data_IF_631367981254
#
_entry.id   IF_631367981254
#
_cell.length_a   1.000
_cell.length_b   1.000
_cell.length_c   1.000
_cell.angle_alpha   90.00
_cell.angle_beta   90.00
_cell.angle_gamma   90.00
#
_symmetry.space_group_name_H-M   'P 1'
#
loop_
_entity.id
_entity.type
_entity.pdbx_description
1 polymer ?
#
# COMPACT_ATOMS: atom_id res chain seq x y z
N UNK A 1 -64.61 -19.92 -8.24
CA UNK A 1 -63.25 -18.88 -7.93
C UNK A 1 -61.91 -19.55 -8.21
N UNK A 2 -61.41 -19.76 -9.21
CA UNK A 2 -60.21 -19.75 -9.49
C UNK A 2 -59.11 -18.89 -9.45
N UNK A 3 -58.15 -18.88 -8.94
CA UNK A 3 -57.11 -18.44 -8.14
C UNK A 3 -56.31 -18.26 -9.59
N UNK A 4 -55.92 -17.61 -10.35
CA UNK A 4 -54.95 -16.87 -11.17
C UNK A 4 -53.39 -17.00 -10.56
N UNK A 5 -52.74 -17.52 -10.32
CA UNK A 5 -51.32 -17.84 -9.91
C UNK A 5 -50.64 -16.52 -10.91
N UNK A 6 -49.98 -15.11 -11.41
CA UNK A 6 -49.26 -14.94 -12.14
C UNK A 6 -47.86 -15.24 -11.27
N UNK A 7 -47.20 -15.95 -12.33
CA UNK A 7 -45.68 -16.22 -12.37
C UNK A 7 -44.76 -15.18 -13.15
N UNK A 8 -44.39 -14.69 -12.05
CA UNK A 8 -43.83 -13.16 -12.87
C UNK A 8 -42.25 -13.65 -12.95
N UNK A 9 -42.17 -13.85 -14.36
CA UNK A 9 -40.88 -15.39 -14.71
C UNK A 9 -39.68 -13.90 -14.52
N UNK A 10 -38.86 -13.65 -13.98
CA UNK A 10 -37.03 -13.01 -13.70
C UNK A 10 -36.72 -13.70 -14.49
N UNK A 11 -36.12 -12.97 -15.81
CA UNK A 11 -35.16 -13.69 -16.71
C UNK A 11 -33.82 -12.77 -15.99
N UNK A 12 -33.69 -13.39 -15.45
CA UNK A 12 -32.02 -12.78 -14.96
C UNK A 12 -31.17 -13.42 -16.34
N UNK A 13 -30.82 -12.55 -17.21
CA UNK A 13 -29.85 -12.91 -18.57
C UNK A 13 -28.67 -12.45 -17.77
N UNK A 14 -28.15 -14.11 -18.21
CA UNK A 14 -26.16 -14.24 -17.49
C UNK A 14 -25.67 -13.06 -18.27
N UNK A 15 -24.87 -11.96 -17.36
CA UNK A 15 -24.18 -11.14 -18.38
C UNK A 15 -23.34 -11.85 -18.84
N UNK A 16 -22.66 -11.75 -20.18
CA UNK A 16 -21.67 -11.97 -21.11
C UNK A 16 -20.36 -11.96 -20.11
N UNK A 17 -19.37 -12.63 -19.72
CA UNK A 17 -18.35 -12.36 -19.08
C UNK A 17 -17.10 -11.77 -20.05
N UNK A 18 -17.71 -11.65 -21.52
CA UNK A 18 -16.67 -11.19 -22.64
C UNK A 18 -16.51 -10.26 -23.15
N UNK A 19 -17.40 -9.34 -22.87
CA UNK A 19 -17.43 -7.78 -23.71
C UNK A 19 -16.30 -6.92 -23.33
N UNK A 20 -15.32 -6.58 -23.92
CA UNK A 20 -14.09 -5.52 -24.08
C UNK A 20 -14.83 -4.23 -23.15
N UNK A 21 -13.76 -3.51 -22.20
CA UNK A 21 -14.16 -2.98 -21.51
C UNK A 21 -15.15 -1.37 -21.97
N UNK A 22 -14.68 -1.15 -23.37
CA UNK A 22 -15.95 -0.25 -23.63
C UNK A 22 -17.15 -0.39 -23.90
N UNK A 23 -17.42 -1.33 -24.17
CA UNK A 23 -19.33 -2.13 -23.81
C UNK A 23 -19.33 -1.91 -22.65
N UNK A 24 -18.77 -2.12 -21.53
CA UNK A 24 -18.80 -1.57 -20.21
C UNK A 24 -19.50 -0.22 -19.83
N UNK A 25 -18.47 0.56 -20.12
CA UNK A 25 -17.99 2.53 -20.11
C UNK A 25 -18.93 2.56 -20.62
N UNK A 26 -19.95 2.03 -22.53
CA UNK A 26 -20.63 2.85 -23.15
C UNK A 26 -21.91 2.06 -22.82
N UNK A 27 -22.28 1.20 -21.59
CA UNK A 27 -23.71 0.31 -21.24
C UNK A 27 -24.06 1.57 -20.73
N UNK A 28 -22.76 1.59 -19.55
CA UNK A 28 -23.00 2.64 -18.08
C UNK A 28 -23.40 4.19 -18.43
N UNK A 29 -22.52 4.39 -19.47
CA UNK A 29 -23.09 5.87 -19.49
C UNK A 29 -24.74 6.16 -20.78
N UNK A 30 -24.82 5.10 -21.41
CA UNK A 30 -26.07 4.82 -22.03
C UNK A 30 -27.19 4.67 -21.02
N UNK A 31 -27.31 3.94 -20.07
CA UNK A 31 -28.11 4.19 -18.69
C UNK A 31 -27.72 5.51 -17.72
N UNK A 32 -26.92 5.86 -17.85
CA UNK A 32 -26.91 6.86 -17.34
C UNK A 32 -27.16 8.80 -18.35
N UNK A 33 -27.63 8.76 -18.87
CA UNK A 33 -27.86 9.52 -19.75
C UNK A 33 -29.40 9.15 -19.98
N UNK A 34 -29.66 8.12 -20.01
CA UNK A 34 -31.38 7.36 -19.48
C UNK A 34 -31.49 8.40 -18.29
N UNK A 35 -30.85 7.56 -17.32
CA UNK A 35 -31.16 8.11 -15.99
C UNK A 35 -31.25 10.05 -15.74
N UNK A 36 -30.38 10.42 -16.19
CA UNK A 36 -30.66 12.19 -16.39
C UNK A 36 -31.56 12.58 -16.93
N UNK A 37 -32.08 12.07 -18.13
CA UNK A 37 -33.11 12.64 -18.85
C UNK A 37 -34.33 12.64 -18.25
N UNK A 38 -34.38 11.48 -17.15
CA UNK A 38 -35.75 11.18 -16.08
C UNK A 38 -35.32 12.55 -14.61
N UNK A 39 -34.52 13.31 -14.80
CA UNK A 39 -34.46 14.72 -14.37
C UNK A 39 -34.49 15.87 -14.62
N UNK A 40 -34.80 15.80 -15.93
CA UNK A 40 -35.04 16.86 -16.84
C UNK A 40 -36.43 17.54 -15.92
N UNK A 41 -37.39 17.55 -15.11
CA UNK A 41 -38.08 18.03 -14.90
C UNK A 41 -37.89 18.80 -13.52
N UNK A 42 -36.45 18.38 -12.83
CA UNK A 42 -36.21 18.85 -11.55
C UNK A 42 -34.95 19.86 -12.00
N UNK A 43 -34.13 19.71 -13.20
CA UNK A 43 -33.23 20.57 -13.36
C UNK A 43 -33.02 20.61 -14.75
N UNK A 44 -33.59 20.79 -16.01
CA UNK A 44 -33.52 20.72 -17.06
C UNK A 44 -32.40 21.44 -17.92
N UNK A 45 -31.59 22.66 -17.20
CA UNK A 45 -30.55 23.18 -17.50
C UNK A 45 -29.17 22.36 -17.06
N UNK A 46 -28.76 21.92 -16.14
CA UNK A 46 -27.80 20.42 -16.06
C UNK A 46 -27.81 19.84 -16.59
N UNK A 47 -29.45 19.06 -17.35
CA UNK A 47 -29.74 17.91 -18.16
C UNK A 47 -29.43 18.48 -19.16
N UNK A 48 -29.44 19.24 -19.99
CA UNK A 48 -29.09 20.11 -21.29
C UNK A 48 -27.65 19.85 -21.28
N UNK A 49 -26.92 20.61 -20.52
CA UNK A 49 -25.52 20.76 -20.45
C UNK A 49 -24.58 19.29 -20.61
N UNK A 50 -25.11 18.52 -19.82
CA UNK A 50 -24.82 17.04 -19.52
C UNK A 50 -25.41 16.05 -21.03
N UNK A 51 -26.27 16.46 -21.73
CA UNK A 51 -26.41 15.86 -23.18
C UNK A 51 -25.47 16.50 -23.71
N UNK A 52 -25.33 17.73 -24.22
CA UNK A 52 -24.12 18.60 -24.58
C UNK A 52 -22.78 17.84 -24.68
N UNK A 53 -22.60 18.28 -23.33
CA UNK A 53 -21.46 17.60 -22.72
C UNK A 53 -20.12 16.01 -23.49
N UNK A 54 -21.62 15.21 -23.10
CA UNK A 54 -21.17 14.05 -23.67
C UNK A 54 -21.61 13.87 -25.80
N UNK A 55 -21.95 14.48 -26.08
CA UNK A 55 -21.79 14.65 -27.60
C UNK A 55 -20.75 15.50 -28.06
N UNK A 56 -20.26 16.37 -26.99
CA UNK A 56 -19.16 17.39 -27.80
C UNK A 56 -17.74 16.91 -27.03
N UNK A 57 -18.04 16.87 -25.86
CA UNK A 57 -16.76 15.93 -25.14
C UNK A 57 -16.33 14.72 -24.53
N UNK A 58 -16.88 13.45 -24.32
CA UNK A 58 -16.82 12.84 -23.40
C UNK A 58 -16.96 11.79 -24.82
N UNK A 59 -17.80 11.68 -25.46
CA UNK A 59 -18.05 10.47 -26.51
C UNK A 59 -16.99 9.51 -26.72
N UNK A 60 -16.13 11.01 -27.44
CA UNK A 60 -14.69 10.32 -28.17
C UNK A 60 -13.13 10.55 -27.39
N UNK A 61 -13.22 10.99 -26.40
CA UNK A 61 -12.31 11.58 -26.18
C UNK A 61 -11.86 10.69 -24.48
N UNK A 62 -13.14 10.78 -23.63
CA UNK A 62 -13.04 10.65 -22.18
C UNK A 62 -14.26 9.71 -21.83
N UNK A 63 -14.97 8.73 -22.65
CA UNK A 63 -16.32 8.19 -21.67
C UNK A 63 -16.13 7.97 -20.15
N UNK A 64 -14.99 7.56 -19.54
CA UNK A 64 -14.84 6.78 -17.98
C UNK A 64 -15.32 8.69 -17.31
N UNK A 65 -14.43 9.56 -17.70
CA UNK A 65 -14.74 10.59 -16.80
C UNK A 65 -16.50 10.96 -16.87
N UNK A 66 -17.06 10.62 -18.05
CA UNK A 66 -18.72 11.12 -17.91
C UNK A 66 -19.44 11.09 -16.92
N UNK A 67 -19.74 10.09 -16.17
CA UNK A 67 -20.59 9.82 -15.13
C UNK A 67 -20.01 11.26 -14.04
N UNK A 68 -18.80 10.99 -13.35
CA UNK A 68 -18.83 11.55 -12.38
C UNK A 68 -18.70 13.35 -12.86
N UNK A 69 -18.25 13.38 -13.81
CA UNK A 69 -18.39 15.04 -13.90
C UNK A 69 -19.66 15.52 -13.95
N UNK A 70 -20.87 14.60 -14.58
CA UNK A 70 -22.16 15.16 -15.09
C UNK A 70 -22.87 14.92 -13.23
N UNK A 71 -22.10 14.02 -12.63
CA UNK A 71 -22.87 13.79 -11.45
C UNK A 71 -22.52 15.32 -10.76
N UNK A 72 -21.64 15.61 -10.66
CA UNK A 72 -20.76 17.01 -9.91
C UNK A 72 -21.79 18.42 -10.55
N UNK A 73 -22.61 17.98 -11.68
CA UNK A 73 -23.47 19.34 -12.37
C UNK A 73 -25.17 18.86 -11.55
N UNK A 74 -24.91 17.75 -10.96
CA UNK A 74 -26.21 17.45 -10.55
C UNK A 74 -26.79 17.63 -9.54
N UNK A 75 -25.75 17.13 -8.70
CA UNK A 75 -25.49 17.33 -6.81
C UNK A 75 -24.36 18.21 -6.63
N UNK A 76 -24.70 19.75 -6.21
CA UNK A 76 -23.49 20.67 -5.40
C UNK A 76 -22.90 20.11 -4.35
N UNK A 77 -23.55 19.09 -3.64
CA UNK A 77 -22.56 18.42 -2.44
C UNK A 77 -21.83 17.75 -2.85
N UNK A 78 -21.94 16.77 -3.65
CA UNK A 78 -21.43 15.73 -4.66
C UNK A 78 -20.28 16.66 -5.44
N UNK A 79 -20.19 17.72 -6.00
CA UNK A 79 -19.22 18.89 -6.62
C UNK A 79 -18.48 19.03 -5.59
N UNK A 80 -18.64 19.89 -4.53
CA UNK A 80 -17.92 19.82 -3.11
C UNK A 80 -17.14 19.03 -2.89
N UNK A 81 -17.40 18.09 -2.60
CA UNK A 81 -16.43 17.12 -2.33
C UNK A 81 -15.93 16.47 -3.10
N UNK A 82 -15.99 16.46 -4.62
CA UNK A 82 -15.03 16.45 -5.42
C UNK A 82 -13.88 16.83 -5.25
N UNK A 83 -14.34 18.46 -5.58
CA UNK A 83 -13.70 19.39 -5.44
C UNK A 83 -12.12 19.44 -4.11
N UNK A 84 -12.65 19.01 -2.98
CA UNK A 84 -12.31 18.85 -1.78
C UNK A 84 -11.17 17.79 -2.18
N UNK A 85 -11.75 16.30 -2.64
CA UNK A 85 -10.59 15.15 -3.53
C UNK A 85 -9.95 15.95 -4.12
N UNK A 86 -9.83 16.53 -5.23
CA UNK A 86 -8.82 17.24 -5.78
C UNK A 86 -7.68 18.42 -5.41
N UNK A 87 -8.17 19.11 -4.68
CA UNK A 87 -7.56 19.87 -3.83
C UNK A 87 -6.67 18.98 -2.94
N UNK A 88 -6.72 17.70 -2.80
CA UNK A 88 -5.78 16.82 -1.54
C UNK A 88 -6.46 16.92 -0.30
N UNK A 89 -7.55 17.78 -0.07
CA UNK A 89 -8.34 17.73 1.56
C UNK A 89 -8.92 16.33 1.63
N UNK A 90 -8.27 15.07 1.68
CA UNK A 90 -8.81 13.94 1.40
C UNK A 90 -9.77 13.49 2.72
N UNK A 91 -9.30 14.43 3.51
CA UNK A 91 -10.30 13.85 5.11
C UNK A 91 -11.42 14.80 4.88
N UNK A 92 -11.86 15.93 4.16
CA UNK A 92 -13.16 16.71 3.87
C UNK A 92 -13.67 16.04 3.14
N UNK A 93 -12.65 15.48 1.88
CA UNK A 93 -13.63 14.54 0.77
C UNK A 93 -14.48 13.35 1.13
N UNK A 94 -13.37 12.46 2.30
CA UNK A 94 -14.35 11.58 2.37
C UNK A 94 -15.46 11.80 3.68
N UNK A 95 -15.40 13.09 4.37
CA UNK A 95 -16.36 12.93 5.42
C UNK A 95 -17.79 14.26 4.88
N UNK A 96 -17.66 14.73 3.61
CA UNK A 96 -18.41 15.05 2.79
C UNK A 96 -19.11 13.99 1.59
N UNK A 97 -18.33 12.88 1.37
CA UNK A 97 -18.66 11.73 0.45
C UNK A 97 -19.57 10.64 0.82
N UNK A 98 -19.63 10.62 2.71
CA UNK A 98 -20.13 10.01 3.50
C UNK A 98 -21.56 9.78 3.11
N UNK A 99 -22.62 10.80 3.25
CA UNK A 99 -23.87 10.90 3.35
C UNK A 99 -24.30 10.83 2.01
N UNK A 100 -23.71 10.56 1.22
CA UNK A 100 -24.21 10.61 -0.11
C UNK A 100 -24.44 9.30 -0.64
N UNK A 101 -23.21 8.50 -0.47
CA UNK A 101 -23.86 6.96 -0.39
C UNK A 101 -24.92 6.34 -0.11
N UNK A 102 -25.85 6.92 1.11
CA UNK A 102 -26.88 6.62 1.52
C UNK A 102 -28.33 7.46 0.13
N UNK A 103 -27.91 8.00 -0.74
CA UNK A 103 -29.07 8.64 -1.44
C UNK A 103 -29.69 7.64 -2.17
N UNK A 104 -30.84 7.71 -2.55
CA UNK A 104 -31.84 7.23 -3.58
C UNK A 104 -31.22 6.84 -5.05
N UNK A 105 -30.40 7.70 -5.26
CA UNK A 105 -29.61 7.64 -6.79
C UNK A 105 -28.42 6.90 -6.67
N UNK A 106 -28.65 6.12 -7.42
CA UNK A 106 -27.72 4.64 -7.51
C UNK A 106 -26.15 4.71 -7.95
N UNK A 107 -26.16 6.07 -9.01
CA UNK A 107 -25.07 6.52 -9.87
C UNK A 107 -24.38 7.21 -8.69
N UNK A 108 -24.66 8.22 -8.14
CA UNK A 108 -24.55 9.44 -6.98
C UNK A 108 -23.80 8.25 -5.88
N UNK A 109 -24.43 7.55 -5.02
CA UNK A 109 -24.28 6.56 -4.17
C UNK A 109 -22.99 5.44 -4.76
N UNK A 110 -23.11 5.33 -5.91
CA UNK A 110 -21.89 4.58 -5.90
C UNK A 110 -20.41 5.29 -6.35
N UNK A 111 -20.46 6.54 -6.86
CA UNK A 111 -19.47 7.23 -7.61
C UNK A 111 -18.77 7.72 -5.73
N UNK A 112 -19.83 8.19 -5.16
CA UNK A 112 -19.52 9.06 -3.81
C UNK A 112 -18.47 7.67 -3.04
N UNK A 113 -19.02 6.43 -2.91
CA UNK A 113 -18.45 5.22 -2.02
C UNK A 113 -16.93 5.18 -2.84
N UNK A 114 -16.78 5.22 -3.93
CA UNK A 114 -15.72 5.46 -5.01
C UNK A 114 -14.39 6.15 -4.37
N UNK A 115 -15.30 7.43 -4.77
CA UNK A 115 -14.39 8.50 -4.21
C UNK A 115 -14.32 8.69 -2.23
N UNK A 116 -14.77 8.37 -2.02
CA UNK A 116 -14.65 8.12 -0.40
C UNK A 116 -13.76 6.88 0.11
N UNK A 117 -13.55 5.83 -0.58
CA UNK A 117 -12.93 4.99 -0.51
C UNK A 117 -11.45 5.25 -0.99
N UNK A 118 -10.96 6.11 -2.03
CA UNK A 118 -9.79 6.35 -2.46
C UNK A 118 -9.48 7.63 -1.59
N UNK A 119 -9.96 8.50 -1.05
CA UNK A 119 -9.43 9.42 -0.08
C UNK A 119 -9.00 9.13 1.38
N UNK A 120 -9.93 7.56 1.83
CA UNK A 120 -9.43 6.99 2.74
C UNK A 120 -7.63 6.23 2.50
N UNK A 121 -7.85 5.71 1.98
CA UNK A 121 -6.48 5.08 1.14
C UNK A 121 -5.55 6.57 0.76
N UNK A 122 -5.74 7.37 0.48
CA UNK A 122 -4.76 8.21 0.34
C UNK A 122 -4.22 8.74 1.88
N UNK A 123 -5.27 8.44 3.24
CA UNK A 123 -4.83 9.26 4.19
C UNK A 123 -3.97 8.17 5.28
N UNK A 124 -3.80 6.89 4.57
CA UNK A 124 -3.75 5.52 5.10
C UNK A 124 -4.18 4.63 5.84
N UNK A 125 -5.51 4.93 5.70
CA UNK A 125 -7.15 4.10 6.72
C UNK A 125 -7.15 2.85 5.90
N UNK A 126 -6.35 2.46 5.77
CA UNK A 126 -6.53 1.01 4.70
C UNK A 126 -7.50 0.09 5.58
N UNK A 127 -7.12 0.29 7.01
CA UNK A 127 -8.46 -0.90 7.88
C UNK A 127 -9.50 -0.30 7.49
N UNK A 128 -10.10 0.97 7.71
CA UNK A 128 -11.20 1.46 7.24
C UNK A 128 -11.98 1.30 5.93
N UNK A 129 -10.65 1.43 4.83
CA UNK A 129 -10.98 0.99 3.80
C UNK A 129 -11.44 -0.70 3.35
N UNK A 130 -10.46 -1.28 4.35
CA UNK A 130 -11.08 -2.51 4.11
C UNK A 130 -12.17 -3.16 5.00
N UNK A 131 -12.41 -2.37 5.72
CA UNK A 131 -14.00 -2.37 6.42
C UNK A 131 -15.57 -2.29 5.68
N UNK A 132 -15.07 -1.04 4.76
CA UNK A 132 -15.83 -0.26 3.87
C UNK A 132 -15.99 -1.68 2.21
N UNK A 133 -14.80 -2.23 2.37
CA UNK A 133 -14.86 -3.03 1.20
C UNK A 133 -15.34 -4.61 1.28
N UNK A 134 -15.57 -4.40 2.78
CA UNK A 134 -15.70 -5.91 3.08
C UNK A 134 -16.61 -7.38 2.08
N UNK A 135 -17.74 -6.30 1.96
CA UNK A 135 -19.14 -6.98 0.94
C UNK A 135 -18.89 -6.26 -0.08
N UNK A 136 -17.38 -6.26 -1.01
CA UNK A 136 -17.45 -5.80 -2.39
C UNK A 136 -17.78 -7.05 -3.38
N UNK A 137 -17.96 -8.31 -3.47
CA UNK A 137 -18.39 -9.38 -3.80
C UNK A 137 -20.11 -9.24 -4.07
N UNK A 138 -20.32 -8.99 -2.98
CA UNK A 138 -21.75 -8.86 -2.82
C UNK A 138 -22.70 -7.72 -3.64
N UNK A 139 -21.53 -6.52 -3.85
CA UNK A 139 -22.01 -5.04 -4.15
C UNK A 139 -21.74 -5.06 -5.86
N UNK A 140 -21.07 -6.04 -6.03
CA UNK A 140 -20.06 -6.32 -7.38
C UNK A 140 -21.24 -5.86 -8.62
N UNK A 141 -22.28 -6.19 -8.70
CA UNK A 141 -23.38 -5.84 -9.77
C UNK A 141 -23.85 -4.50 -9.76
N UNK A 142 -24.06 -4.13 -8.72
CA UNK A 142 -24.58 -2.60 -8.42
C UNK A 142 -23.16 -1.71 -8.82
N UNK A 143 -21.92 -1.44 -8.37
CA UNK A 143 -20.66 -1.15 -8.73
C UNK A 143 -20.34 -1.19 -10.32
N UNK A 144 -20.68 -2.27 -11.00
CA UNK A 144 -20.46 -2.24 -12.32
C UNK A 144 -21.55 -1.58 -12.98
N UNK A 145 -22.95 -1.71 -12.74
CA UNK A 145 -23.60 -0.86 -13.33
C UNK A 145 -23.69 0.72 -13.03
N UNK A 146 -23.38 0.85 -12.21
CA UNK A 146 -23.21 2.63 -11.67
C UNK A 146 -22.09 2.95 -11.19
N UNK A 147 -20.82 2.93 -11.42
CA UNK A 147 -19.79 3.20 -11.44
C UNK A 147 -18.67 2.58 -12.39
N UNK A 148 -18.07 4.10 -13.43
CA UNK A 148 -16.83 3.88 -14.15
C UNK A 148 -15.68 2.73 -13.26
N UNK A 149 -15.40 3.00 -12.23
CA UNK A 149 -14.18 2.27 -11.22
C UNK A 149 -14.60 1.23 -10.45
N UNK A 150 -15.75 0.73 -10.69
CA UNK A 150 -15.79 -0.91 -10.12
C UNK A 150 -14.41 -1.73 -10.16
N UNK A 151 -13.37 -1.95 -10.67
CA UNK A 151 -12.28 -2.55 -11.23
C UNK A 151 -11.17 -1.72 -10.26
N UNK A 152 -11.57 -0.41 -9.79
CA UNK A 152 -10.51 -0.16 -9.41
C UNK A 152 -10.45 -0.13 -7.92
N UNK A 153 -11.70 -0.14 -7.17
CA UNK A 153 -11.94 -0.90 -5.85
C UNK A 153 -11.54 -2.41 -5.31
N UNK A 154 -11.78 -3.16 -6.25
CA UNK A 154 -10.87 -4.38 -6.16
C UNK A 154 -9.25 -4.10 -6.38
N UNK A 155 -8.87 -3.25 -6.97
CA UNK A 155 -7.52 -2.68 -6.88
C UNK A 155 -7.26 -2.09 -5.80
N UNK A 156 -7.62 -1.32 -5.28
CA UNK A 156 -7.77 -0.52 -3.58
C UNK A 156 -7.76 -1.81 -2.87
N UNK A 157 -8.86 -2.76 -2.97
CA UNK A 157 -8.85 -3.49 -1.76
C UNK A 157 -7.43 -4.27 -1.62
N UNK A 158 -6.57 -5.19 -2.49
CA UNK A 158 -5.86 -6.02 -2.49
C UNK A 158 -4.78 -4.52 -2.50
N UNK A 159 -4.43 -3.58 -3.01
CA UNK A 159 -3.60 -2.53 -2.39
C UNK A 159 -3.52 -2.53 -0.55
N UNK A 160 -4.35 -2.15 -0.31
CA UNK A 160 -4.68 -2.38 1.35
C UNK A 160 -4.62 -3.28 2.11
N UNK A 161 -4.60 -4.60 1.77
CA UNK A 161 -4.45 -5.95 1.97
C UNK A 161 -2.96 -6.40 2.17
N UNK A 162 -2.31 -5.50 1.29
CA UNK A 162 -0.59 -5.68 1.34
C UNK A 162 -0.26 -5.16 2.07
N UNK A 163 -0.53 -3.34 2.66
CA UNK A 163 -0.38 -2.41 3.36
C UNK A 163 -0.88 -2.75 4.80
N UNK A 164 -1.70 -3.67 4.92
CA UNK A 164 -1.89 -4.66 5.85
C UNK A 164 -1.50 -5.90 6.18
N UNK A 165 -0.43 -5.93 5.82
CA UNK A 165 0.46 -7.27 5.67
C UNK A 165 -0.32 -8.25 5.54
N UNK A 166 -1.77 -8.53 4.80
CA UNK A 166 -2.49 -9.76 4.42
C UNK A 166 -2.02 -10.51 3.28
N UNK A 167 -0.67 -10.69 2.86
CA UNK A 167 -0.63 -11.19 1.40
C UNK A 167 -1.21 -12.24 0.70
N UNK A 168 -1.77 -13.29 1.92
CA UNK A 168 -2.35 -14.33 0.85
C UNK A 168 -3.72 -13.68 0.43
N UNK A 169 -4.70 -12.79 1.38
CA UNK A 169 -5.65 -11.99 1.12
C UNK A 169 -5.58 -10.84 -0.29
N UNK A 170 -4.67 -10.47 -0.46
CA UNK A 170 -4.01 -9.39 -1.42
C UNK A 170 -4.23 -10.08 -2.73
N UNK A 171 -3.42 -11.22 -3.14
CA UNK A 171 -3.28 -12.35 -3.82
C UNK A 171 -4.43 -12.65 -4.12
N UNK A 172 -5.33 -13.45 -3.52
CA UNK A 172 -6.61 -13.70 -3.90
C UNK A 172 -7.60 -12.83 -4.68
N UNK A 173 -7.21 -11.73 -3.96
CA UNK A 173 -8.29 -10.40 -4.05
C UNK A 173 -7.68 -9.39 -5.41
N UNK A 174 -6.38 -10.18 -5.85
CA UNK A 174 -5.79 -9.71 -7.46
C UNK A 174 -6.76 -10.57 -8.20
N UNK A 175 -6.18 -11.74 -8.13
CA UNK A 175 -6.85 -12.89 -8.70
C UNK A 175 -8.34 -12.69 -9.38
N UNK A 176 -9.26 -12.40 -8.12
CA UNK A 176 -10.11 -12.23 -8.56
C UNK A 176 -10.65 -10.90 -9.38
N UNK A 177 -10.15 -9.59 -9.39
CA UNK A 177 -9.98 -8.45 -9.80
C UNK A 177 -9.01 -9.18 -11.49
N UNK A 178 -8.70 -9.61 -11.75
CA UNK A 178 -8.20 -10.40 -12.77
C UNK A 178 -9.22 -11.39 -13.89
N UNK A 179 -9.96 -11.87 -13.03
CA UNK A 179 -10.62 -13.14 -13.72
C UNK A 179 -11.87 -12.06 -13.87
N UNK A 180 -12.79 -11.19 -13.12
CA UNK A 180 -13.93 -10.53 -13.25
C UNK A 180 -13.85 -9.11 -14.16
N UNK A 181 -12.53 -8.67 -14.18
CA UNK A 181 -12.63 -7.63 -14.88
C UNK A 181 -11.52 -7.77 -16.32
N UNK A 182 -11.64 -8.52 -17.05
CA UNK A 182 -10.87 -9.38 -17.73
C UNK A 182 -10.00 -8.00 -18.85
N UNK A 183 -11.08 -7.37 -19.04
CA UNK A 183 -10.51 -5.53 -19.64
C UNK A 183 -10.35 -4.55 -19.07
N UNK A 184 -10.28 -4.38 -17.82
CA UNK A 184 -9.94 -3.75 -17.06
C UNK A 184 -8.99 -2.40 -17.42
N UNK A 185 -8.72 -1.07 -16.85
CA UNK A 185 -7.91 -0.45 -17.62
C UNK A 185 -6.45 -0.40 -17.49
N UNK A 186 -5.77 -0.07 -18.45
CA UNK A 186 -4.09 -0.48 -18.48
C UNK A 186 -2.88 -0.15 -17.03
N UNK A 187 -3.72 1.29 -16.51
CA UNK A 187 -3.11 1.05 -15.06
C UNK A 187 -3.42 0.70 -14.06
N UNK A 188 -4.85 0.29 -13.82
CA UNK A 188 -5.20 -1.27 -13.16
C UNK A 188 -4.45 -2.39 -13.52
N UNK A 189 -4.15 -2.41 -14.85
CA UNK A 189 -3.48 -3.92 -15.05
C UNK A 189 -1.86 -3.84 -14.88
N UNK A 190 -1.25 -2.69 -15.04
CA UNK A 190 0.02 -2.60 -14.47
C UNK A 190 -0.09 -2.44 -13.40
N UNK A 191 -0.52 -1.84 -12.35
CA UNK A 191 -0.23 -1.86 -11.09
C UNK A 191 -0.86 -3.12 -10.37
N UNK A 192 -1.91 -3.79 -10.96
CA UNK A 192 -2.46 -5.29 -10.08
C UNK A 192 -0.97 -6.15 -10.77
N UNK A 193 -0.47 -6.12 -11.75
CA UNK A 193 1.15 -7.16 -11.40
C UNK A 193 2.09 -6.32 -10.75
N UNK A 194 2.50 -5.00 -11.17
CA UNK A 194 3.44 -4.38 -9.80
C UNK A 194 2.97 -4.54 -8.70
N UNK A 195 1.95 -5.16 -8.12
CA UNK A 195 1.86 -5.56 -6.84
C UNK A 195 1.79 -6.79 -6.83
N UNK A 196 1.98 -8.18 -7.21
CA UNK A 196 1.77 -9.71 -7.13
C UNK A 196 2.98 -9.89 -7.13
N UNK A 197 3.95 -9.07 -7.80
CA UNK A 197 5.60 -9.14 -7.88
C UNK A 197 6.05 -8.80 -6.97
N UNK A 198 5.44 -7.56 -6.14
CA UNK A 198 6.18 -7.09 -5.32
C UNK A 198 6.06 -8.07 -4.01
N UNK A 199 4.88 -8.83 -3.84
CA UNK A 199 4.19 -9.41 -2.90
C UNK A 199 4.83 -10.88 -3.17
N UNK A 200 5.19 -11.69 -4.20
CA UNK A 200 5.79 -12.40 -4.39
C UNK A 200 7.37 -12.61 -4.30
N UNK A 201 8.04 -11.69 -4.32
CA UNK A 201 9.45 -11.33 -4.22
C UNK A 201 9.61 -11.44 -2.81
N UNK A 202 8.93 -10.99 -2.04
CA UNK A 202 9.41 -10.67 -0.37
C UNK A 202 9.69 -12.06 0.29
N UNK A 203 10.76 -12.08 0.86
CA UNK A 203 11.56 -12.99 1.28
C UNK A 203 11.46 -12.94 2.93
N UNK A 204 10.93 -13.98 3.86
CA UNK A 204 11.02 -13.62 5.32
C UNK A 204 12.54 -13.92 6.15
N UNK A 205 12.67 -13.25 6.73
CA UNK A 205 14.06 -13.35 7.49
C UNK A 205 14.63 -12.06 6.98
N UNK A 206 14.21 -11.39 5.86
CA UNK A 206 15.56 -10.49 5.51
C UNK A 206 15.47 -8.77 6.06
N UNK A 207 15.77 -7.67 5.59
CA UNK A 207 15.40 -6.66 5.53
C UNK A 207 14.36 -5.88 5.23
N UNK A 208 13.81 -6.43 4.00
CA UNK A 208 12.61 -6.51 3.50
C UNK A 208 11.10 -6.43 3.82
N UNK A 209 11.79 -7.90 4.82
CA UNK A 209 10.20 -8.10 5.95
C UNK A 209 10.42 -6.81 6.71
N UNK A 210 11.75 -6.76 7.36
CA UNK A 210 11.38 -5.42 8.17
C UNK A 210 10.76 -4.41 7.97
N UNK A 211 11.35 -3.80 6.71
CA UNK A 211 11.31 -2.27 5.86
C UNK A 211 9.50 -2.50 5.90
N UNK A 212 8.85 -3.75 5.43
CA UNK A 212 7.38 -3.67 5.68
C UNK A 212 6.79 -3.59 6.49
N UNK A 213 6.92 -4.18 7.55
CA UNK A 213 6.46 -4.23 9.19
C UNK A 213 6.86 -2.37 9.85
N UNK A 214 7.97 -2.16 9.42
CA UNK A 214 8.09 -0.39 9.81
C UNK A 214 7.28 0.29 9.41
N UNK A 215 6.97 -0.37 7.61
CA UNK A 215 5.86 1.10 7.12
C UNK A 215 4.17 1.02 7.45
N UNK A 216 4.21 -0.48 8.09
CA UNK A 216 2.93 -0.45 8.28
C UNK A 216 2.50 0.25 9.77
N UNK A 217 3.58 0.01 10.62
CA UNK A 217 3.40 0.66 12.26
C UNK A 217 3.59 1.88 12.30
N UNK A 218 4.17 2.27 11.11
CA UNK A 218 4.21 4.10 10.83
C UNK A 218 2.99 4.57 10.55
N UNK A 219 2.14 4.14 8.92
CA UNK A 219 1.04 4.17 8.76
C UNK A 219 -0.21 4.30 9.75
N UNK A 220 -0.14 3.20 10.96
CA UNK A 220 -0.74 3.24 12.11
C UNK A 220 -0.95 4.78 12.98
N UNK A 221 0.17 4.67 13.51
CA UNK A 221 0.94 5.49 13.89
C UNK A 221 0.71 7.02 13.84
N UNK A 222 0.82 7.23 12.44
CA UNK A 222 0.40 8.11 11.63
C UNK A 222 -1.62 8.01 11.89
N UNK A 223 -2.05 7.56 11.65
CA UNK A 223 -3.52 7.26 12.17
C UNK A 223 -3.73 7.55 13.70
N UNK A 224 -2.77 8.16 14.14
CA UNK A 224 -3.27 7.96 15.78
C UNK A 224 -3.52 6.64 16.45
N UNK A 225 -3.34 5.24 16.08
CA UNK A 225 -3.67 4.34 16.41
C UNK A 225 -2.24 3.49 17.43
N UNK A 226 -2.49 3.36 18.33
CA UNK A 226 -1.31 3.05 19.55
C UNK A 226 -1.89 1.74 20.18
N UNK A 227 -2.80 0.93 19.26
CA UNK A 227 -3.86 -0.44 19.58
C UNK A 227 -2.40 -1.40 20.18
N UNK A 228 -3.00 -2.79 20.88
CA UNK A 228 -2.13 -3.73 21.18
C UNK A 228 -1.60 -4.16 20.06
N UNK A 229 -1.78 -4.42 18.67
CA UNK A 229 -1.83 -4.88 17.38
C UNK A 229 -0.21 -4.28 17.27
N UNK A 230 -0.17 -2.96 16.86
CA UNK A 230 0.67 -2.60 16.27
C UNK A 230 1.79 -2.41 17.71
N UNK A 231 1.68 -2.47 18.80
CA UNK A 231 2.82 -2.83 19.46
C UNK A 231 3.77 -4.22 19.42
N UNK A 232 2.59 -4.85 19.11
CA UNK A 232 3.31 -6.38 18.84
C UNK A 232 3.87 -6.62 17.50
N UNK A 233 3.51 -6.00 16.81
CA UNK A 233 4.32 -5.20 15.37
C UNK A 233 5.52 -4.83 16.00
N UNK A 234 5.73 -3.58 16.53
CA UNK A 234 6.49 -2.82 17.06
C UNK A 234 7.84 -4.29 17.44
N UNK A 235 7.53 -4.86 18.39
CA UNK A 235 8.18 -6.01 18.96
C UNK A 235 8.85 -7.12 18.01
N UNK A 236 7.72 -7.28 16.91
CA UNK A 236 8.46 -7.84 15.69
C UNK A 236 9.54 -7.58 15.20
N UNK A 237 9.79 -6.13 14.92
CA UNK A 237 10.42 -5.03 13.98
C UNK A 237 11.81 -5.87 14.88
N UNK A 238 12.25 -5.35 16.51
CA UNK A 238 13.12 -5.68 17.25
C UNK A 238 13.12 -7.17 16.96
N UNK A 239 12.26 -8.10 17.38
CA UNK A 239 12.93 -9.49 17.03
C UNK A 239 13.25 -10.25 15.73
N UNK A 240 13.29 -9.09 14.79
CA UNK A 240 13.63 -9.53 13.32
C UNK A 240 14.99 -8.94 13.00
N UNK A 241 15.24 -7.89 14.20
CA UNK A 241 16.32 -7.40 13.54
C UNK A 241 17.52 -7.82 14.50
N UNK A 242 17.48 -8.21 15.90
CA UNK A 242 18.40 -9.43 16.72
C UNK A 242 18.41 -10.38 15.83
N UNK A 243 17.60 -11.05 15.11
CA UNK A 243 17.94 -12.31 14.38
C UNK A 243 18.75 -12.24 12.76
N UNK A 244 18.64 -11.15 12.42
CA UNK A 244 19.72 -10.74 11.21
C UNK A 244 21.03 -9.93 11.76
N UNK A 245 21.10 -9.44 13.09
CA UNK A 245 22.27 -9.43 13.50
C UNK A 245 23.01 -10.77 14.28
N UNK A 246 22.31 -11.31 14.75
CA UNK A 246 22.85 -13.00 15.12
C UNK A 246 23.30 -14.06 13.93
N UNK A 247 22.54 -13.54 12.53
CA UNK A 247 23.00 -13.84 11.55
C UNK A 247 24.52 -13.67 10.82
N UNK A 248 24.51 -12.05 10.98
CA UNK A 248 25.71 -11.85 10.44
C UNK A 248 26.74 -12.04 11.20
N UNK A 249 27.14 -11.77 12.56
CA UNK A 249 27.93 -12.46 13.51
C UNK A 249 28.10 -14.20 13.57
N UNK A 250 27.33 -14.93 12.85
CA UNK A 250 27.77 -16.00 13.20
C UNK A 250 28.71 -16.15 11.63
N UNK A 251 28.05 -15.58 10.44
CA UNK A 251 28.60 -15.65 9.23
C UNK A 251 30.05 -15.17 9.38
N UNK A 252 30.39 -13.65 9.77
CA UNK A 252 31.54 -13.39 9.96
C UNK A 252 32.77 -14.64 11.11
N UNK A 253 31.90 -15.15 12.20
CA UNK A 253 32.45 -15.90 12.40
C UNK A 253 33.42 -17.43 11.85
N UNK A 254 32.29 -17.69 10.62
CA UNK A 254 32.70 -18.73 10.55
C UNK A 254 33.64 -18.36 9.19
N UNK A 255 33.64 -17.26 8.36
CA UNK A 255 34.77 -16.60 7.42
C UNK A 255 36.01 -16.17 8.43
N UNK A 256 36.16 -15.69 9.34
CA UNK A 256 37.04 -15.58 10.47
C UNK A 256 38.00 -16.96 10.71
N UNK A 257 37.28 -18.14 11.09
CA UNK A 257 38.15 -19.67 11.31
C UNK A 257 38.22 -20.23 10.33
N UNK A 258 37.56 -19.74 9.11
CA UNK A 258 38.46 -20.25 7.74
C UNK A 258 39.42 -19.84 7.35
N UNK A 259 39.82 -18.62 7.25
CA UNK A 259 40.88 -18.68 7.33
C UNK A 259 42.39 -18.50 8.08
N UNK A 260 41.81 -19.13 9.33
CA UNK A 260 42.80 -19.95 9.85
C UNK A 260 43.50 -20.81 9.91
N UNK A 261 42.41 -21.90 8.99
CA UNK A 261 42.87 -23.10 8.72
C UNK A 261 43.75 -23.19 7.38
N UNK A 262 43.39 -22.07 6.54
CA UNK A 262 44.59 -21.64 5.85
C UNK A 262 45.87 -21.65 5.96
N UNK A 263 46.31 -21.22 7.01
CA UNK A 263 47.62 -20.37 7.19
C UNK A 263 48.63 -21.69 7.79
N UNK A 264 48.07 -22.77 8.19
CA UNK A 264 48.97 -23.56 8.83
C UNK A 264 49.41 -24.95 7.98
N UNK A 265 48.79 -24.79 6.70
CA UNK A 265 49.89 -25.56 5.96
C UNK A 265 50.60 -24.63 4.62
N UNK A 266 52.03 -24.71 5.39
CA UNK A 266 53.27 -24.06 4.51
C UNK A 266 54.07 -24.67 4.74
N UNK A 267 54.70 -25.61 3.98
CA UNK A 267 55.97 -26.58 4.75
C UNK A 267 57.28 -25.91 4.70
N UNK A 268 57.92 -26.57 5.84
CA UNK A 268 59.17 -26.09 6.63
C UNK A 268 60.48 -25.73 4.94
N UNK A 269 60.71 -24.60 5.15
CA UNK A 269 62.48 -24.38 4.71
C UNK A 269 63.23 -23.51 5.23
N UNK A 270 64.09 -24.31 5.82
CA UNK A 270 65.22 -23.83 6.67
C UNK A 270 65.76 -22.03 6.53
N UNK A 271 66.44 -22.06 7.35
CA UNK A 271 66.63 -20.17 7.42
C UNK A 271 68.20 -19.93 7.03
N UNK A 272 67.96 -18.83 6.18
CA UNK A 272 69.03 -17.50 5.41
C UNK A 272 68.70 -16.37 6.26
N UNK A 273 69.86 -16.07 6.70
CA UNK A 273 70.23 -14.20 7.32
C UNK A 273 69.79 -13.60 6.49
N UNK A 274 69.47 -12.76 6.79
CA UNK A 274 69.87 -10.96 6.31
C UNK A 274 69.28 -10.13 7.16
N UNK A 275 70.02 -9.54 8.13
CA UNK A 275 70.44 -7.96 7.88
C UNK A 275 69.39 -6.90 8.78
N UNK A 276 69.52 -6.63 9.67
CA UNK A 276 68.44 -5.06 10.14
C UNK A 276 68.60 -4.16 9.34
N UNK A 277 67.55 -3.34 9.05
CA UNK A 277 67.19 -1.62 9.40
C UNK A 277 66.61 -1.67 10.00
N UNK A 278 66.30 -0.85 10.90
CA UNK A 278 64.75 -0.13 11.61
C UNK A 278 64.24 0.68 10.62
N UNK A 279 62.68 0.73 11.21
CA UNK A 279 62.21 1.72 11.31
C UNK A 279 61.29 2.06 10.90
N UNK A 280 60.19 1.46 12.22
CA UNK A 280 58.52 1.46 11.67
C UNK A 280 57.68 2.08 13.53
N UNK A 281 57.12 3.19 13.69
CA UNK A 281 56.04 3.61 14.53
C UNK A 281 55.58 2.29 14.84
N UNK A 282 55.22 1.77 16.26
CA UNK A 282 54.29 1.46 17.15
C UNK A 282 53.01 2.14 16.87
N UNK A 283 52.30 1.34 16.31
CA UNK A 283 50.75 1.77 16.89
C UNK A 283 50.07 0.50 16.99
N UNK A 284 49.81 0.23 18.66
CA UNK A 284 48.91 -0.67 19.00
C UNK A 284 47.71 -0.11 18.54
N UNK A 285 47.01 -0.80 17.40
CA UNK A 285 45.33 -0.57 17.64
C UNK A 285 45.11 -2.31 18.25
N UNK A 286 44.78 -2.35 19.28
CA UNK A 286 43.62 -3.16 19.66
C UNK A 286 42.71 -2.74 20.16
N UNK A 287 41.86 -4.01 18.50
CA UNK A 287 40.81 -4.23 18.19
C UNK A 287 40.25 -5.17 19.43
N UNK A 288 40.50 -5.16 20.41
CA UNK A 288 39.80 -5.66 21.65
C UNK A 288 38.48 -5.37 22.21
N UNK A 289 37.84 -6.14 22.48
CA UNK A 289 36.65 -6.11 23.66
C UNK A 289 35.39 -5.21 22.82
N UNK A 290 34.52 -6.01 21.82
CA UNK A 290 33.59 -5.66 21.83
C UNK A 290 32.63 -7.12 21.84
N UNK A 291 33.27 -7.68 22.68
CA UNK A 291 32.59 -9.26 22.66
C UNK A 291 32.11 -9.38 24.00
N UNK A 292 31.47 -8.12 24.73
CA UNK A 292 30.76 -8.29 25.90
C UNK A 292 29.54 -7.46 25.82
N UNK A 293 28.64 -8.04 24.75
CA UNK A 293 26.75 -7.42 24.84
C UNK A 293 26.64 -7.05 26.42
N UNK A 294 26.40 -6.15 27.07
CA UNK A 294 25.88 -6.96 28.96
C UNK A 294 23.99 -6.80 28.02
N UNK A 295 23.52 -7.43 28.92
CA UNK A 295 22.13 -7.72 28.96
C UNK A 295 21.13 -7.01 29.43
N UNK A 296 21.17 -5.71 28.41
CA UNK A 296 19.93 -4.91 28.35
C UNK A 296 19.30 -4.66 27.53
N UNK A 297 17.68 -4.61 27.81
CA UNK A 297 16.66 -4.55 27.16
C UNK A 297 17.01 -3.15 25.64
N UNK A 298 16.88 -4.23 24.59
CA UNK A 298 17.31 -3.05 23.27
C UNK A 298 16.30 -1.68 23.53
N UNK A 299 16.76 -0.95 22.69
CA UNK A 299 16.46 0.56 23.66
C UNK A 299 17.07 1.71 24.26
N UNK A 300 16.96 0.48 25.61
CA UNK A 300 17.62 1.15 26.62
C UNK A 300 19.56 0.97 26.54
N UNK A 301 19.79 1.02 25.80
CA UNK A 301 21.63 0.97 25.39
C UNK A 301 21.85 2.64 24.10
N UNK A 302 20.71 2.54 23.24
CA UNK A 302 21.20 3.45 22.03
C UNK A 302 21.13 5.25 22.79
N UNK A 303 19.99 5.43 24.00
CA UNK A 303 19.92 6.51 24.55
C UNK A 303 21.67 7.07 25.06
N UNK A 304 21.94 5.92 25.50
CA UNK A 304 23.43 5.86 26.62
C UNK A 304 24.56 5.71 25.97
N UNK A 305 24.57 5.48 24.68
CA UNK A 305 25.87 5.79 23.74
C UNK A 305 26.24 7.08 23.99
N UNK A 306 27.48 7.13 23.72
CA UNK A 306 28.12 8.72 23.47
C UNK A 306 27.44 9.06 21.75
N UNK A 307 27.40 10.04 21.41
CA UNK A 307 27.03 10.82 20.58
C UNK A 307 28.07 10.38 19.26
N UNK A 308 29.18 10.10 19.22
CA UNK A 308 30.48 9.51 18.02
C UNK A 308 30.15 8.30 18.06
N UNK A 309 29.49 7.27 19.20
CA UNK A 309 29.53 5.98 18.67
C UNK A 309 28.15 6.23 17.90
N UNK A 310 26.93 7.05 18.19
CA UNK A 310 25.62 6.79 17.75
C UNK A 310 26.02 7.15 15.84
N UNK A 311 26.95 8.10 15.73
CA UNK A 311 27.20 8.58 14.67
C UNK A 311 28.04 7.49 13.89
N UNK A 312 28.76 6.84 14.33
CA UNK A 312 29.28 5.78 13.73
C UNK A 312 28.55 4.21 13.46
N UNK A 313 27.56 4.43 14.59
CA UNK A 313 26.68 3.16 13.46
C UNK A 313 26.01 3.69 12.91
N UNK A 314 25.75 4.88 13.08
CA UNK A 314 24.72 5.69 11.50
C UNK A 314 25.54 5.30 9.93
N UNK A 315 26.70 5.73 10.47
CA UNK A 315 27.61 6.39 8.84
C UNK A 315 27.55 4.49 8.56
N UNK A 316 27.96 3.50 9.55
CA UNK A 316 28.20 2.24 8.92
C UNK A 316 26.72 1.76 8.31
N UNK A 317 25.63 2.26 9.13
CA UNK A 317 24.16 1.50 8.58
C UNK A 317 23.77 2.75 7.03
N UNK A 318 24.53 3.23 6.79
CA UNK A 318 24.23 4.77 5.91
C UNK A 318 24.80 4.00 4.53
N UNK A 319 26.17 3.30 4.78
CA UNK A 319 26.98 2.50 4.02
C UNK A 319 26.29 1.40 3.34
N UNK A 320 25.52 0.71 3.90
CA UNK A 320 24.87 -0.55 3.54
C UNK A 320 23.77 -0.78 3.41
N UNK A 321 22.90 0.19 3.86
CA UNK A 321 21.41 0.42 3.37
C UNK A 321 21.00 1.22 2.40
N UNK A 322 20.26 0.20 0.88
CA UNK A 322 19.73 0.57 -0.28
C UNK A 322 19.54 2.29 0.39
N UNK A 323 19.37 3.73 -0.56
CA UNK A 323 19.08 5.03 -0.58
C UNK A 323 17.72 4.86 0.00
N UNK A 324 16.84 4.47 -0.50
CA UNK A 324 15.00 4.38 -0.11
C UNK A 324 14.76 4.06 1.27
N UNK A 325 15.50 3.27 1.83
CA UNK A 325 15.30 2.58 3.31
C UNK A 325 16.23 3.65 4.42
N UNK A 326 17.22 4.64 4.10
CA UNK A 326 18.29 5.46 4.59
C UNK A 326 17.65 6.02 5.75
N UNK A 327 16.53 7.31 5.09
CA UNK A 327 15.58 8.43 5.71
C UNK A 327 15.02 7.30 6.72
N UNK A 328 14.29 6.12 6.41
CA UNK A 328 13.04 5.70 7.53
C UNK A 328 14.32 4.73 8.74
N UNK A 329 15.41 4.66 8.42
CA UNK A 329 16.16 4.11 9.66
C UNK A 329 16.48 5.17 10.11
N UNK A 330 17.14 6.26 9.49
CA UNK A 330 17.40 7.39 10.37
C UNK A 330 16.27 7.89 11.43
N UNK A 331 15.00 8.15 10.43
CA UNK A 331 13.56 8.76 11.53
C UNK A 331 13.59 7.85 12.80
N UNK A 332 13.14 6.32 12.52
CA UNK A 332 13.55 5.12 13.61
C UNK A 332 14.67 5.34 14.70
N UNK A 333 15.89 5.89 14.44
CA UNK A 333 16.78 6.11 15.50
C UNK A 333 16.81 7.74 16.40
N UNK A 334 15.97 8.59 15.52
CA UNK A 334 15.59 9.91 16.13
C UNK A 334 14.74 9.93 17.44
N UNK A 335 13.71 9.28 16.49
CA UNK A 335 12.68 8.74 17.47
C UNK A 335 12.66 8.22 18.35
N UNK A 336 13.16 7.53 18.63
CA UNK A 336 14.02 6.59 20.03
C UNK A 336 14.57 7.25 20.65
N UNK A 337 15.37 8.21 20.26
CA UNK A 337 16.33 9.53 20.66
C UNK A 337 15.97 10.63 21.76
N UNK A 338 14.47 10.82 20.70
CA UNK A 338 13.74 11.46 21.58
C UNK A 338 12.91 11.64 22.78
N UNK A 339 12.54 10.35 22.54
CA UNK A 339 11.30 9.92 23.85
C UNK A 339 11.92 9.68 25.21
N UNK A 340 13.21 9.17 25.24
CA UNK A 340 14.32 9.17 26.33
C UNK A 340 14.60 10.80 26.93
N UNK A 341 14.05 11.79 26.50
CA UNK A 341 13.87 13.21 26.96
C UNK A 341 12.77 13.61 28.21
#
# INVERSE_FOLDING_TARGET
MTAMVVIILICIFPVPADEPAQGRIDRLNAAFLEHARGLESKDAIAVTSIMQGWEQIYRDNMPEGFVPDALALLYPAYREALAAFDDERFEDAARLMEPLEGRDDAFLAANAFYYRVRALAALGRYEQVETLLANLAERKQDLIEYTPYAPHLWFIKGFCETRNLRYEDALKTLEALEQEFPDRPEPIEAGTRQLQLEIERRETGTLGEVADVMDYVADRLGAADGSEPVRERQEQIVNLLDRLIQQMEQQEKQQSSGQQSRQQQKPQQSPREAKRTSDAPEGEGQIGDLHAAPTAKPGEMWGKLPEAERERILQSLRQRFPSRYRQLVEQYYRSLAEEEK
#
